data_IF_370933637738
#
_entry.id   IF_370933637738
#
_cell.length_a   1.000
_cell.length_b   1.000
_cell.length_c   1.000
_cell.angle_alpha   90.00
_cell.angle_beta   90.00
_cell.angle_gamma   90.00
#
_symmetry.space_group_name_H-M   'P 1'
#
loop_
_entity.id
_entity.type
_entity.pdbx_description
1 polymer ?
#
# COMPACT_ATOMS: atom_id res chain seq x y z
N UNK A 1 -7.33 14.33 12.79
CA UNK A 1 -8.10 14.24 11.61
C UNK A 1 -9.75 15.18 11.50
N UNK A 2 -9.67 15.72 10.40
CA UNK A 2 -11.43 16.33 10.78
C UNK A 2 -12.40 16.00 10.95
N UNK A 3 -13.29 16.47 11.76
CA UNK A 3 -14.61 15.82 12.37
C UNK A 3 -15.06 17.42 13.07
N UNK A 4 -16.46 16.81 13.20
CA UNK A 4 -17.76 17.21 14.25
C UNK A 4 -17.91 16.20 14.98
N UNK A 5 -18.38 17.19 16.04
CA UNK A 5 -19.50 16.48 17.29
C UNK A 5 -20.99 17.13 16.62
N UNK A 6 -21.68 16.46 17.22
CA UNK A 6 -23.58 16.97 17.31
C UNK A 6 -24.12 16.37 18.42
N UNK A 7 -24.94 16.79 18.87
CA UNK A 7 -25.60 15.91 19.55
C UNK A 7 -27.15 15.87 18.94
N UNK A 8 -27.58 16.11 18.19
CA UNK A 8 -28.43 15.79 17.08
C UNK A 8 -28.35 15.91 15.85
N UNK A 9 -28.38 15.19 14.60
CA UNK A 9 -28.65 14.66 13.45
C UNK A 9 -30.01 14.86 12.84
N UNK A 10 -30.67 15.73 11.46
CA UNK A 10 -31.68 15.58 11.27
C UNK A 10 -31.77 14.61 10.00
N UNK A 11 -32.58 13.75 9.98
CA UNK A 11 -33.53 12.19 8.89
C UNK A 11 -33.73 12.78 7.91
N UNK A 12 -32.12 13.43 6.53
CA UNK A 12 -32.76 13.41 5.36
C UNK A 12 -32.76 12.20 4.90
N UNK A 13 -33.82 12.33 3.43
CA UNK A 13 -34.08 11.55 2.63
C UNK A 13 -32.64 11.20 1.60
N UNK A 14 -31.69 10.12 1.48
CA UNK A 14 -30.93 10.20 0.20
C UNK A 14 -31.63 10.03 -1.20
N UNK A 15 -30.83 10.91 -1.97
CA UNK A 15 -29.55 11.39 -2.25
C UNK A 15 -29.80 12.97 -1.77
N UNK A 16 -28.76 13.68 -1.14
CA UNK A 16 -29.04 14.52 -1.03
C UNK A 16 -27.34 15.95 -0.97
N UNK A 17 -27.57 16.96 -1.46
CA UNK A 17 -25.91 17.52 -1.32
C UNK A 17 -26.12 19.32 -1.48
N UNK A 18 -25.30 19.62 -1.40
CA UNK A 18 -24.75 21.47 -1.62
C UNK A 18 -23.24 21.38 -2.12
N UNK A 19 -23.21 22.43 -2.77
CA UNK A 19 -21.80 23.03 -3.25
C UNK A 19 -20.77 21.86 -3.98
N UNK A 20 -21.84 20.94 -4.87
CA UNK A 20 -20.99 19.72 -5.81
C UNK A 20 -20.38 18.91 -4.77
N UNK A 21 -21.08 18.84 -3.82
CA UNK A 21 -21.05 17.63 -2.61
C UNK A 21 -22.45 17.15 -2.90
N UNK A 22 -22.17 15.58 -2.59
CA UNK A 22 -23.38 14.59 -2.93
C UNK A 22 -23.17 13.36 -2.05
N UNK A 23 -24.28 13.51 -1.05
CA UNK A 23 -24.60 12.34 -0.42
C UNK A 23 -25.35 11.14 -0.98
N UNK A 24 -25.08 10.13 -0.92
CA UNK A 24 -26.19 9.38 -2.38
C UNK A 24 -26.64 8.31 -1.36
N UNK A 25 -26.51 7.92 -0.34
CA UNK A 25 -26.67 6.78 0.30
C UNK A 25 -26.35 6.34 1.84
N UNK A 26 -26.62 5.15 2.79
CA UNK A 26 -26.13 5.68 3.70
C UNK A 26 -26.17 3.59 3.96
N UNK A 27 -25.43 3.18 4.98
CA UNK A 27 -25.45 2.10 5.14
C UNK A 27 -24.96 1.54 7.05
N UNK A 28 -25.70 0.88 7.73
CA UNK A 28 -25.72 0.74 8.81
C UNK A 28 -25.43 -0.14 9.58
N UNK A 29 -24.11 -0.38 10.18
CA UNK A 29 -23.91 -1.50 11.43
C UNK A 29 -23.71 -1.14 12.86
N UNK A 30 -24.76 -1.45 13.88
CA UNK A 30 -24.65 -1.16 15.35
C UNK A 30 -25.18 0.52 15.10
N UNK A 31 -23.87 0.73 15.91
CA UNK A 31 -23.90 2.20 16.58
C UNK A 31 -22.90 3.12 14.76
N UNK A 32 -22.46 2.24 13.84
CA UNK A 32 -21.78 2.91 12.94
C UNK A 32 -22.74 2.91 12.02
N UNK A 33 -23.11 4.17 11.07
CA UNK A 33 -23.72 4.21 9.49
C UNK A 33 -22.33 4.77 8.69
N UNK A 34 -21.91 4.42 7.65
CA UNK A 34 -21.18 4.85 6.67
C UNK A 34 -22.18 5.63 5.53
N UNK A 35 -21.85 6.65 5.18
CA UNK A 35 -22.58 7.45 4.06
C UNK A 35 -21.73 7.82 3.08
N UNK A 36 -22.38 7.40 2.04
CA UNK A 36 -21.46 7.19 0.64
C UNK A 36 -21.45 8.60 0.08
N UNK A 37 -20.31 8.83 0.05
CA UNK A 37 -19.85 10.89 -0.56
C UNK A 37 -19.31 10.98 -1.90
N UNK A 38 -19.37 11.54 -2.50
CA UNK A 38 -19.06 11.86 -3.86
C UNK A 38 -18.70 13.65 -3.88
N UNK A 39 -17.29 13.89 -3.93
CA UNK A 39 -17.21 15.61 -4.11
C UNK A 39 -16.19 15.38 -5.78
N UNK A 40 -16.83 15.96 -7.07
CA UNK A 40 -15.95 15.70 -7.91
C UNK A 40 -15.91 14.48 -8.77
N UNK A 41 -14.88 13.91 -8.78
CA UNK A 41 -14.58 12.86 -9.31
C UNK A 41 -13.86 11.52 -8.21
N UNK A 42 -13.87 12.50 -6.54
CA UNK A 42 -13.75 11.54 -5.53
C UNK A 42 -15.07 10.76 -5.07
N UNK A 43 -14.88 9.83 -4.82
CA UNK A 43 -15.88 8.79 -3.74
C UNK A 43 -15.23 8.22 -2.62
N UNK A 44 -15.81 8.56 -1.50
CA UNK A 44 -15.50 8.13 -0.72
C UNK A 44 -16.85 7.73 0.87
N UNK A 45 -16.63 7.51 1.89
CA UNK A 45 -17.33 6.95 3.06
C UNK A 45 -17.28 8.36 4.11
N UNK A 46 -17.96 9.12 4.28
CA UNK A 46 -18.06 9.36 5.71
C UNK A 46 -19.05 8.66 7.00
N UNK A 47 -18.28 8.45 8.23
CA UNK A 47 -18.69 7.61 9.17
C UNK A 47 -18.77 8.50 9.88
N UNK A 48 -20.33 8.19 10.49
CA UNK A 48 -20.97 8.45 11.30
C UNK A 48 -20.86 7.47 12.61
N UNK A 49 -20.71 7.91 13.78
CA UNK A 49 -20.48 6.99 15.20
C UNK A 49 -21.52 7.83 16.04
N UNK A 50 -22.99 7.12 16.11
CA UNK A 50 -23.65 7.17 17.47
C UNK A 50 -22.83 6.59 18.74
N UNK A 51 -23.44 8.17 19.92
CA UNK A 51 -22.82 7.18 21.11
C UNK A 51 -23.61 7.41 22.15
N UNK A 52 -25.10 7.70 21.71
CA UNK A 52 -26.17 7.45 22.49
C UNK A 52 -26.07 9.14 22.96
N UNK A 53 -25.62 9.79 23.36
CA UNK A 53 -25.45 11.02 23.45
C UNK A 53 -25.27 12.09 22.76
N UNK A 54 -24.38 11.79 21.22
CA UNK A 54 -23.74 12.30 20.85
C UNK A 54 -23.19 11.32 19.38
N UNK A 55 -23.38 12.48 18.80
CA UNK A 55 -22.94 11.53 16.94
C UNK A 55 -21.45 12.30 16.49
N UNK A 56 -20.45 11.42 16.28
CA UNK A 56 -19.17 11.75 16.00
C UNK A 56 -19.02 11.67 14.07
N UNK A 57 -19.15 12.59 13.53
CA UNK A 57 -18.96 12.77 12.15
C UNK A 57 -17.48 13.10 11.89
N UNK A 58 -17.20 11.94 11.29
CA UNK A 58 -15.58 11.96 9.95
C UNK A 58 -15.17 11.44 8.82
N UNK A 59 -14.37 11.54 8.53
CA UNK A 59 -14.12 10.33 7.28
C UNK A 59 -14.29 9.17 7.83
N UNK A 60 -13.58 8.48 6.75
CA UNK A 60 -13.58 6.44 7.24
C UNK A 60 -12.14 6.51 6.83
N UNK A 61 -11.38 5.88 7.63
CA UNK A 61 -9.99 5.60 6.88
C UNK A 61 -9.13 5.13 5.81
N UNK A 62 -10.52 4.05 5.31
CA UNK A 62 -10.24 3.60 4.06
C UNK A 62 -10.06 4.11 2.89
N UNK A 63 -11.55 4.40 3.34
CA UNK A 63 -11.99 5.08 1.20
C UNK A 63 -11.49 6.78 1.39
N UNK A 64 -11.17 7.42 2.49
CA UNK A 64 -10.45 9.03 2.58
C UNK A 64 -10.33 9.09 1.68
N UNK A 65 -10.47 10.23 0.53
CA UNK A 65 -9.50 10.66 -0.12
C UNK A 65 -7.55 11.48 0.61
N UNK A 66 -7.02 11.79 -0.61
CA UNK A 66 -5.65 12.35 -0.27
C UNK A 66 -5.63 14.18 -0.01
N UNK A 67 -6.73 14.60 -0.28
CA UNK A 67 -7.10 16.34 -0.20
C UNK A 67 -7.92 16.08 0.55
N UNK A 68 -7.20 17.03 2.09
CA UNK A 68 -7.32 17.35 3.12
C UNK A 68 -8.42 18.04 2.99
N UNK A 69 -8.79 19.31 2.09
CA UNK A 69 -9.48 20.19 1.33
C UNK A 69 -11.24 19.62 1.15
N UNK A 70 -10.85 18.40 0.43
CA UNK A 70 -12.23 17.40 0.40
C UNK A 70 -12.99 17.24 1.08
N UNK A 71 -11.46 16.62 1.93
CA UNK A 71 -13.01 16.16 3.32
C UNK A 71 -13.13 17.06 4.32
N UNK A 72 -12.25 18.48 4.33
CA UNK A 72 -12.93 19.74 5.07
C UNK A 72 -14.68 19.92 4.24
N UNK A 73 -14.26 20.40 3.42
CA UNK A 73 -15.66 20.29 2.67
C UNK A 73 -17.03 19.99 2.76
N UNK A 74 -16.60 18.01 2.45
CA UNK A 74 -17.65 17.36 2.58
C UNK A 74 -18.74 17.22 3.60
N UNK A 75 -17.34 17.26 5.08
CA UNK A 75 -17.66 17.33 6.53
C UNK A 75 -18.49 18.61 6.22
N UNK A 76 -17.94 20.42 6.13
CA UNK A 76 -18.74 20.92 6.20
C UNK A 76 -20.48 20.96 5.85
N UNK A 77 -20.61 20.96 4.72
CA UNK A 77 -21.61 20.49 3.55
C UNK A 77 -22.86 19.72 4.79
N UNK A 78 -21.79 18.32 4.75
CA UNK A 78 -22.84 17.18 5.80
C UNK A 78 -23.60 18.14 7.03
N UNK A 79 -22.53 18.61 7.89
CA UNK A 79 -22.54 19.52 9.13
C UNK A 79 -23.84 20.58 8.70
N UNK A 80 -23.87 21.42 7.91
CA UNK A 80 -24.35 22.61 7.26
C UNK A 80 -26.17 21.76 6.69
N UNK A 81 -25.84 20.88 6.40
CA UNK A 81 -27.75 20.36 6.17
C UNK A 81 -27.84 19.63 6.76
N UNK A 82 -26.89 19.39 7.68
CA UNK A 82 -27.71 17.46 8.68
C UNK A 82 -27.36 17.78 10.10
N UNK A 83 -27.06 19.14 10.79
CA UNK A 83 -26.79 18.95 12.26
C UNK A 83 -28.32 20.02 12.56
N UNK A 84 -28.24 19.82 13.63
CA UNK A 84 -29.52 20.45 14.68
C UNK A 84 -28.83 21.49 15.73
N UNK A 85 -27.87 20.36 16.08
CA UNK A 85 -27.23 21.18 17.66
C UNK A 85 -25.44 20.70 17.63
N UNK A 86 -24.89 21.29 16.96
CA UNK A 86 -23.18 21.75 17.19
C UNK A 86 -22.55 21.68 18.56
N UNK A 87 -22.28 20.58 19.02
CA UNK A 87 -21.45 20.60 20.27
C UNK A 87 -20.00 20.97 19.72
N UNK A 88 -19.29 20.69 19.06
CA UNK A 88 -17.83 20.60 18.63
C UNK A 88 -17.35 20.49 17.19
N UNK A 89 -16.55 21.48 16.06
CA UNK A 89 -16.19 21.47 14.67
C UNK A 89 -14.73 21.45 15.19
N UNK A 90 -13.40 20.62 14.50
CA UNK A 90 -12.00 20.54 14.41
C UNK A 90 -12.34 20.93 12.66
N UNK A 91 -12.89 21.43 11.88
CA UNK A 91 -12.91 21.49 10.42
C UNK A 91 -12.65 23.27 10.23
N UNK A 92 -11.44 22.91 9.91
CA UNK A 92 -10.82 24.56 9.63
C UNK A 92 -10.57 24.05 8.07
N UNK A 93 -11.37 25.13 7.50
CA UNK A 93 -11.30 25.28 6.10
C UNK A 93 -9.82 26.03 5.65
N UNK A 94 -8.82 25.34 5.57
CA UNK A 94 -7.66 26.06 5.48
C UNK A 94 -7.19 26.40 4.07
N UNK A 95 -7.49 27.51 4.00
CA UNK A 95 -6.60 27.83 2.20
C UNK A 95 -5.41 27.11 2.34
N UNK A 96 -5.25 26.02 0.89
CA UNK A 96 -4.42 24.76 1.24
C UNK A 96 -2.67 25.71 1.10
N UNK A 97 -2.71 25.80 2.53
CA UNK A 97 -0.98 25.86 2.84
C UNK A 97 0.08 25.20 1.75
N UNK A 98 0.65 25.75 0.39
CA UNK A 98 1.30 24.76 0.14
C UNK A 98 1.83 23.60 0.22
N UNK A 99 0.99 22.25 0.36
CA UNK A 99 2.79 21.26 0.68
C UNK A 99 3.09 20.54 0.26
N UNK A 100 3.76 20.62 0.84
CA UNK A 100 5.16 20.03 0.33
C UNK A 100 4.90 19.44 -0.54
N UNK A 101 5.31 19.61 -2.41
CA UNK A 101 5.23 18.57 -3.22
C UNK A 101 5.70 17.52 -3.17
N UNK A 102 4.50 16.49 -3.25
CA UNK A 102 5.25 15.11 -2.98
C UNK A 102 5.77 14.67 -4.27
N UNK A 103 6.38 15.04 -4.89
CA UNK A 103 5.93 14.90 -6.96
C UNK A 103 6.95 13.54 -6.75
N UNK A 104 7.93 13.11 -5.81
CA UNK A 104 8.56 11.57 -6.18
C UNK A 104 7.78 10.00 -5.19
N UNK A 105 7.39 10.82 -4.07
CA UNK A 105 6.37 10.05 -3.24
C UNK A 105 5.07 9.41 -4.14
N UNK A 106 5.38 8.10 -4.82
CA UNK A 106 4.27 7.92 -5.25
C UNK A 106 3.32 6.20 -4.78
N UNK A 107 2.17 6.08 -4.39
CA UNK A 107 1.38 5.28 -4.33
C UNK A 107 1.86 3.73 -5.11
N UNK A 108 1.89 3.05 -4.59
CA UNK A 108 1.37 1.45 -5.51
C UNK A 108 1.08 1.60 -7.02
N UNK A 109 -0.16 2.30 -6.64
CA UNK A 109 -1.07 2.30 -8.64
C UNK A 109 -0.53 3.19 -9.56
N UNK A 110 0.10 4.47 -8.70
CA UNK A 110 1.22 5.77 -9.38
C UNK A 110 1.72 4.86 -10.30
N UNK A 111 2.98 3.94 -8.86
CA UNK A 111 4.39 3.54 -9.35
C UNK A 111 4.27 2.41 -10.49
N UNK A 112 3.15 1.15 -10.51
CA UNK A 112 2.85 0.50 -11.69
C UNK A 112 2.65 1.38 -12.87
N UNK A 113 1.51 2.44 -13.03
CA UNK A 113 1.78 2.93 -14.03
C UNK A 113 2.29 4.24 -14.43
N UNK A 114 3.63 4.52 -13.73
CA UNK A 114 4.51 5.14 -14.32
C UNK A 114 5.86 3.55 -14.72
N UNK A 115 5.78 2.59 -14.48
CA UNK A 115 6.62 2.10 -14.77
C UNK A 115 6.62 0.90 -16.00
N UNK A 116 5.01 1.03 -16.06
CA UNK A 116 4.27 0.77 -17.59
C UNK A 116 4.65 2.13 -18.98
N UNK A 117 4.56 3.12 -18.53
CA UNK A 117 5.51 3.92 -19.26
C UNK A 117 6.54 3.79 -20.29
N UNK A 118 7.47 3.00 -20.01
CA UNK A 118 8.64 2.94 -20.31
C UNK A 118 9.37 3.83 -20.60
N UNK A 119 9.40 5.25 -19.92
CA UNK A 119 9.72 6.14 -20.39
C UNK A 119 11.71 5.74 -20.07
N UNK A 120 11.94 5.43 -18.99
CA UNK A 120 13.52 5.03 -18.52
C UNK A 120 14.12 3.50 -18.98
N UNK A 121 15.17 3.41 -19.80
CA UNK A 121 15.69 2.35 -20.20
C UNK A 121 16.48 1.51 -19.03
N UNK A 122 16.84 1.83 -17.72
CA UNK A 122 17.54 1.38 -16.73
C UNK A 122 16.53 1.46 -15.63
N UNK A 123 16.58 0.28 -14.85
CA UNK A 123 15.96 0.73 -13.60
C UNK A 123 16.98 0.23 -12.70
N UNK A 124 17.17 0.92 -11.50
CA UNK A 124 17.99 0.58 -10.40
C UNK A 124 16.93 0.58 -9.30
N UNK A 125 16.81 -0.11 -8.24
CA UNK A 125 16.10 -0.42 -6.87
C UNK A 125 16.77 -0.36 -6.01
N UNK A 126 16.68 0.41 -4.46
CA UNK A 126 17.43 0.44 -3.34
C UNK A 126 16.55 0.30 -2.34
N UNK A 127 16.72 -0.69 -1.21
CA UNK A 127 15.86 -1.40 -0.45
C UNK A 127 16.21 -0.73 0.66
N UNK A 128 15.55 -0.21 1.53
CA UNK A 128 16.08 0.73 2.86
C UNK A 128 17.25 1.97 2.41
N UNK A 129 16.50 3.08 1.88
CA UNK A 129 17.68 4.06 1.31
C UNK A 129 17.90 4.33 2.89
N UNK A 130 17.30 4.70 3.43
CA UNK A 130 17.46 5.80 4.63
C UNK A 130 17.73 6.76 4.46
N UNK A 131 18.88 7.48 4.75
CA UNK A 131 19.38 9.10 3.87
C UNK A 131 18.83 9.38 2.58
N UNK A 132 19.28 8.60 1.54
CA UNK A 132 18.75 8.76 0.27
C UNK A 132 19.88 9.39 -0.59
N UNK A 133 21.13 9.09 0.40
CA UNK A 133 22.84 9.77 -0.30
C UNK A 133 23.24 8.59 -1.63
N UNK A 134 23.09 7.23 -1.45
CA UNK A 134 23.58 6.20 -2.34
C UNK A 134 22.37 6.59 -4.02
N UNK A 135 20.89 6.60 -3.22
CA UNK A 135 20.01 6.80 -3.82
C UNK A 135 20.13 8.03 -4.98
N UNK A 136 20.19 9.09 -4.24
CA UNK A 136 20.58 10.43 -5.18
C UNK A 136 21.59 10.39 -5.78
N UNK A 137 22.73 10.08 -5.34
CA UNK A 137 23.85 9.98 -6.58
C UNK A 137 23.91 8.92 -7.65
N UNK A 138 22.79 8.00 -7.33
CA UNK A 138 22.91 6.92 -8.51
C UNK A 138 22.36 7.89 -9.49
N UNK A 139 20.52 8.39 -9.33
CA UNK A 139 19.80 9.01 -9.83
C UNK A 139 20.79 10.62 -10.15
N UNK A 140 21.86 11.23 -9.78
CA UNK A 140 22.33 12.43 -10.55
C UNK A 140 23.23 11.33 -11.33
N UNK A 141 24.05 10.38 -10.99
CA UNK A 141 25.05 9.88 -11.91
C UNK A 141 23.99 9.54 -13.80
N UNK A 142 23.06 9.09 -13.81
CA UNK A 142 22.68 8.59 -14.96
C UNK A 142 21.27 9.01 -15.40
N UNK A 143 21.23 10.31 -15.73
CA UNK A 143 19.57 10.54 -16.01
C UNK A 143 18.70 9.22 -16.81
N UNK A 144 19.34 8.74 -17.57
CA UNK A 144 18.23 8.36 -18.38
C UNK A 144 18.31 6.62 -17.31
N UNK A 145 18.42 6.24 -16.05
CA UNK A 145 17.91 5.42 -15.15
C UNK A 145 17.01 6.07 -14.34
N UNK A 146 15.76 5.21 -13.87
CA UNK A 146 14.59 5.45 -13.18
C UNK A 146 15.68 4.81 -11.62
N UNK A 147 15.33 5.64 -10.46
CA UNK A 147 15.79 4.98 -9.52
C UNK A 147 14.86 5.16 -8.59
N UNK A 148 14.15 3.93 -7.74
CA UNK A 148 13.13 3.28 -7.09
C UNK A 148 13.85 3.25 -5.82
N UNK A 149 13.40 4.10 -4.75
CA UNK A 149 14.09 4.06 -3.55
C UNK A 149 12.69 3.20 -2.48
N UNK A 150 13.11 2.36 -2.00
CA UNK A 150 12.00 1.38 -1.15
C UNK A 150 12.23 1.85 0.46
N UNK A 151 11.45 2.23 1.42
CA UNK A 151 11.68 2.91 3.00
C UNK A 151 10.42 2.79 3.49
N UNK A 152 10.46 2.17 4.66
CA UNK A 152 8.99 2.07 5.68
C UNK A 152 9.56 3.03 6.45
N UNK A 153 10.33 4.01 6.85
CA UNK A 153 10.39 4.79 7.27
C UNK A 153 9.81 6.02 7.02
N UNK A 154 8.91 6.48 6.63
CA UNK A 154 7.79 7.51 6.69
C UNK A 154 8.72 9.36 6.26
N UNK A 155 9.20 9.66 7.22
CA UNK A 155 10.14 10.88 7.23
C UNK A 155 11.56 10.70 6.22
N UNK A 156 11.96 9.86 6.42
CA UNK A 156 12.84 9.71 5.31
C UNK A 156 12.29 9.78 3.90
N UNK A 157 11.62 8.99 3.39
CA UNK A 157 11.17 9.37 2.44
C UNK A 157 10.63 10.89 1.91
N UNK A 158 9.84 11.62 2.69
CA UNK A 158 10.48 12.78 2.78
C UNK A 158 11.69 13.64 2.66
N UNK A 159 12.22 13.45 3.72
CA UNK A 159 13.35 14.07 3.50
C UNK A 159 14.06 14.05 1.96
N UNK A 160 14.28 12.57 1.69
CA UNK A 160 14.75 12.33 -0.13
C UNK A 160 13.99 12.83 -0.65
N UNK A 161 12.75 13.13 -0.83
CA UNK A 161 11.54 13.91 -1.74
C UNK A 161 12.02 15.11 -1.87
N UNK A 162 12.48 15.85 -0.83
CA UNK A 162 12.94 17.55 -0.77
C UNK A 162 14.32 17.55 -1.22
N UNK A 163 15.06 16.69 -0.81
CA UNK A 163 16.67 16.55 -1.36
C UNK A 163 16.48 16.16 -3.04
N UNK A 164 15.70 15.21 -3.54
CA UNK A 164 15.56 14.90 -5.10
C UNK A 164 14.75 16.61 -5.49
N UNK A 165 13.96 17.30 -5.23
CA UNK A 165 13.43 18.44 -5.31
C UNK A 165 14.68 19.44 -5.71
N UNK A 166 15.18 20.14 -4.61
CA UNK A 166 16.16 20.75 -4.38
C UNK A 166 17.46 20.96 -5.61
N UNK A 167 17.68 19.52 -6.30
CA UNK A 167 18.30 19.27 -6.90
C UNK A 167 18.07 18.92 -8.46
N UNK A 168 16.95 19.10 -8.69
CA UNK A 168 15.97 18.94 -9.66
C UNK A 168 16.29 17.91 -10.77
N UNK A 169 16.20 16.86 -9.92
CA UNK A 169 16.19 15.51 -10.31
C UNK A 169 14.54 14.82 -10.96
N UNK A 170 14.68 14.36 -11.98
CA UNK A 170 13.61 13.98 -12.74
C UNK A 170 12.97 12.47 -12.67
N UNK A 171 14.67 11.35 -12.25
CA UNK A 171 14.41 10.19 -12.60
C UNK A 171 14.04 9.59 -11.29
N UNK A 172 13.69 9.81 -10.21
CA UNK A 172 13.46 9.15 -8.83
C UNK A 172 12.22 9.00 -8.82
N UNK A 173 12.03 7.37 -7.81
CA UNK A 173 10.63 7.08 -7.06
C UNK A 173 10.84 6.80 -6.01
N UNK A 174 10.00 7.42 -5.17
CA UNK A 174 9.89 6.68 -3.88
C UNK A 174 8.22 6.17 -3.10
N UNK A 175 8.87 5.85 -2.48
CA UNK A 175 7.86 4.01 -2.05
C UNK A 175 7.99 4.13 -0.67
N UNK A 176 7.16 4.39 -0.06
CA UNK A 176 6.45 4.02 1.43
C UNK A 176 5.84 3.06 2.06
N UNK A 177 6.80 1.68 1.49
CA UNK A 177 5.71 0.45 1.53
C UNK A 177 6.78 -0.86 1.95
N UNK A 178 6.45 -1.76 1.95
CA UNK A 178 7.55 -3.21 2.53
C UNK A 178 7.97 -3.57 0.99
N UNK A 179 9.17 -3.62 0.81
CA UNK A 179 10.33 -3.76 0.34
C UNK A 179 9.63 -5.24 -0.91
N UNK A 180 9.37 -6.40 0.09
CA UNK A 180 8.80 -7.75 -0.03
C UNK A 180 7.48 -7.59 -0.92
N UNK A 181 6.83 -6.37 -1.11
CA UNK A 181 5.63 -6.29 -1.63
C UNK A 181 5.97 -5.59 -2.75
N UNK A 182 7.31 -4.67 -2.81
CA UNK A 182 7.18 -4.24 -4.27
C UNK A 182 7.92 -4.85 -4.68
N UNK A 183 9.00 -6.01 -4.62
CA UNK A 183 9.46 -6.58 -5.51
C UNK A 183 8.35 -7.52 -5.79
N UNK A 184 7.30 -8.29 -5.04
CA UNK A 184 6.51 -9.05 -6.12
C UNK A 184 5.35 -8.30 -7.20
N UNK A 185 5.56 -6.78 -7.09
CA UNK A 185 4.42 -6.26 -7.72
C UNK A 185 5.65 -5.69 -8.90
N UNK A 186 6.78 -6.05 -9.50
CA UNK A 186 7.90 -5.96 -10.41
C UNK A 186 7.80 -7.22 -11.30
N UNK A 187 7.72 -6.96 -12.45
CA UNK A 187 7.56 -7.64 -13.72
C UNK A 187 9.26 -8.96 -13.90
N UNK A 188 9.37 -9.85 -14.07
CA UNK A 188 10.52 -10.38 -14.26
C UNK A 188 10.96 -9.77 -15.58
N UNK A 189 12.81 -9.42 -14.88
CA UNK A 189 13.02 -9.04 -16.08
C UNK A 189 13.39 -7.91 -16.28
N UNK A 190 12.76 -6.87 -15.45
CA UNK A 190 12.86 -5.34 -15.64
C UNK A 190 14.16 -5.13 -15.24
N UNK A 191 14.41 -5.39 -13.92
CA UNK A 191 15.39 -4.27 -12.70
C UNK A 191 17.31 -4.49 -13.26
N UNK A 192 17.08 -3.61 -13.44
CA UNK A 192 18.89 -3.56 -13.94
C UNK A 192 20.34 -3.93 -12.99
N UNK A 193 19.66 -2.94 -11.86
CA UNK A 193 20.33 -3.44 -9.69
C UNK A 193 19.22 -3.09 -8.88
N UNK A 194 19.55 -4.08 -7.55
CA UNK A 194 19.12 -3.82 -6.37
C UNK A 194 20.35 -3.70 -5.36
N UNK A 195 19.98 -2.46 -4.54
CA UNK A 195 20.63 -2.59 -3.74
C UNK A 195 20.26 -2.80 -2.23
N UNK A 196 21.18 -3.23 -1.50
CA UNK A 196 20.62 -3.75 0.25
C UNK A 196 21.77 -2.92 0.84
N UNK A 197 21.64 -1.97 1.32
CA UNK A 197 22.84 -1.19 2.61
C UNK A 197 22.40 -1.39 3.70
N UNK A 198 23.00 -1.83 3.95
CA UNK A 198 23.58 -1.91 5.77
C UNK A 198 22.24 -2.12 6.31
N UNK A 199 21.09 -3.10 6.36
CA UNK A 199 19.94 -3.93 6.65
C UNK A 199 20.02 -4.29 8.08
N UNK A 200 19.16 -4.13 9.04
CA UNK A 200 18.83 -4.04 10.76
C UNK A 200 19.42 -5.54 10.53
N UNK A 201 20.60 -6.21 11.34
CA UNK A 201 20.62 -7.80 11.01
C UNK A 201 19.45 -8.78 11.69
N UNK A 202 18.89 -8.48 12.34
CA UNK A 202 17.62 -8.74 13.53
C UNK A 202 18.28 -10.54 13.90
N UNK A 203 19.54 -10.00 14.67
CA UNK A 203 20.06 -11.40 15.11
C UNK A 203 19.01 -12.44 16.24
N UNK A 204 18.47 -11.61 17.11
CA UNK A 204 17.22 -12.58 17.71
C UNK A 204 15.74 -12.94 16.99
N UNK A 205 15.59 -12.49 15.49
CA UNK A 205 14.63 -12.34 15.01
C UNK A 205 14.66 -12.48 13.10
N UNK A 206 15.28 -13.48 12.61
CA UNK A 206 15.58 -13.54 11.40
C UNK A 206 14.35 -13.50 10.84
N UNK A 207 13.61 -13.83 10.88
CA UNK A 207 12.09 -13.95 10.20
C UNK A 207 11.64 -11.91 9.87
N UNK A 208 12.39 -11.37 10.35
CA UNK A 208 12.24 -9.82 10.14
C UNK A 208 13.35 -9.29 8.82
N UNK A 209 14.52 -10.16 9.03
CA UNK A 209 15.19 -9.71 7.85
C UNK A 209 14.55 -9.48 6.60
N UNK A 210 15.30 -8.40 5.67
CA UNK A 210 14.37 -8.46 4.56
C UNK A 210 14.57 -9.71 3.46
N UNK A 211 16.29 -9.93 3.79
CA UNK A 211 17.12 -11.09 2.98
C UNK A 211 16.13 -12.44 3.68
N UNK A 212 15.58 -13.77 2.62
CA UNK A 212 15.20 -14.83 2.82
C UNK A 212 15.31 -15.87 1.44
N UNK A 213 15.11 -16.82 1.47
CA UNK A 213 15.36 -17.90 0.13
C UNK A 213 14.47 -17.59 -0.94
N UNK A 214 13.31 -16.94 -0.34
CA UNK A 214 11.72 -16.38 -1.22
C UNK A 214 12.40 -14.78 -1.80
N UNK A 215 12.92 -13.94 -1.17
CA UNK A 215 13.68 -13.00 -1.68
C UNK A 215 14.63 -12.73 -2.23
N UNK A 216 15.33 -13.80 -2.22
CA UNK A 216 16.50 -14.39 -3.03
C UNK A 216 15.86 -14.65 -4.23
N UNK A 217 15.31 -16.01 -4.49
CA UNK A 217 14.24 -15.84 -6.00
C UNK A 217 13.73 -14.33 -6.64
N UNK A 218 13.14 -13.89 -5.32
CA UNK A 218 12.33 -12.81 -6.27
C UNK A 218 13.46 -11.86 -6.96
N UNK A 219 14.70 -11.63 -6.20
CA UNK A 219 16.16 -10.84 -6.86
C UNK A 219 16.00 -11.72 -8.35
N UNK A 220 16.30 -12.99 -8.56
CA UNK A 220 16.72 -13.61 -9.39
C UNK A 220 15.60 -13.30 -10.08
N UNK A 221 14.05 -13.28 -10.17
CA UNK A 221 13.09 -13.16 -11.29
C UNK A 221 13.19 -11.77 -11.53
N UNK A 222 12.82 -10.81 -10.65
CA UNK A 222 13.48 -9.51 -11.56
C UNK A 222 14.34 -8.88 -12.21
N UNK A 223 15.27 -9.55 -11.84
CA UNK A 223 16.56 -9.11 -12.30
C UNK A 223 17.16 -9.18 -13.84
N UNK A 224 17.36 -8.55 -14.74
CA UNK A 224 17.61 -9.00 -15.85
C UNK A 224 18.91 -9.92 -15.88
N UNK A 225 18.80 -10.34 -16.89
CA UNK A 225 20.39 -11.08 -17.39
C UNK A 225 21.35 -10.45 -17.76
N UNK A 226 22.50 -10.59 -16.71
CA UNK A 226 23.31 -9.68 -16.59
C UNK A 226 23.17 -8.76 -15.55
N UNK A 227 22.32 -8.18 -14.46
CA UNK A 227 21.72 -7.75 -13.59
C UNK A 227 21.95 -7.89 -12.15
N UNK A 228 22.06 -6.93 -11.10
CA UNK A 228 23.08 -7.12 -9.82
C UNK A 228 21.98 -7.29 -8.79
N UNK A 229 22.31 -7.84 -7.69
CA UNK A 229 21.40 -7.54 -6.50
C UNK A 229 23.05 -6.99 -5.35
N UNK A 230 23.20 -6.22 -5.00
CA UNK A 230 24.30 -5.76 -4.20
C UNK A 230 23.83 -5.51 -2.74
N UNK A 231 24.53 -6.37 -1.70
CA UNK A 231 24.54 -6.25 -0.15
C UNK A 231 26.01 -5.56 0.00
N UNK A 232 25.41 -4.61 0.74
CA UNK A 232 26.53 -3.97 1.49
C UNK A 232 26.70 -3.96 3.44
N UNK A 233 27.02 -4.47 3.61
CA UNK A 233 26.67 -4.96 5.23
C UNK A 233 28.01 -4.65 6.53
N UNK A 234 28.03 -3.77 7.69
CA UNK A 234 28.70 -4.20 8.62
C UNK A 234 28.70 -5.32 8.99
N UNK A 235 27.91 -6.43 9.18
CA UNK A 235 27.21 -7.76 9.78
C UNK A 235 27.65 -8.84 8.89
N UNK A 236 28.78 -9.67 9.65
CA UNK A 236 29.42 -10.77 8.77
C UNK A 236 28.14 -12.01 8.90
N UNK A 237 27.72 -11.94 9.89
CA UNK A 237 26.40 -13.12 10.06
C UNK A 237 25.44 -12.87 9.08
N UNK A 238 25.03 -11.70 8.80
CA UNK A 238 23.71 -11.24 7.63
C UNK A 238 24.54 -11.46 7.03
N UNK A 239 25.48 -10.91 6.17
CA UNK A 239 26.79 -11.71 5.49
C UNK A 239 26.66 -13.08 4.49
N UNK A 240 27.14 -13.97 5.79
CA UNK A 240 27.14 -15.20 5.28
C UNK A 240 25.85 -15.43 5.31
N UNK A 241 24.52 -15.42 5.63
CA UNK A 241 23.34 -15.68 5.95
C UNK A 241 22.42 -15.57 4.11
N UNK A 242 23.07 -14.24 3.67
CA UNK A 242 22.74 -13.83 2.46
C UNK A 242 23.25 -14.52 1.43
N UNK A 243 24.60 -14.75 1.60
CA UNK A 243 25.40 -15.88 0.73
C UNK A 243 24.43 -16.89 0.88
N UNK A 244 23.85 -17.44 1.45
CA UNK A 244 23.64 -18.58 2.00
C UNK A 244 22.41 -18.88 1.00
N UNK A 245 21.72 -17.52 1.16
CA UNK A 245 20.68 -17.69 0.23
C UNK A 245 20.59 -17.66 -1.11
N UNK A 246 21.25 -17.05 -1.38
CA UNK A 246 22.20 -16.23 -3.13
C UNK A 246 22.43 -17.76 -3.39
N UNK A 247 23.27 -18.67 -3.09
CA UNK A 247 23.73 -19.48 -3.43
C UNK A 247 22.64 -21.02 -4.13
N UNK A 248 21.47 -20.94 -3.36
CA UNK A 248 21.23 -21.80 -4.12
C UNK A 248 20.16 -21.47 -5.39
N UNK A 249 20.13 -20.18 -5.53
CA UNK A 249 19.63 -19.81 -6.62
C UNK A 249 20.47 -20.51 -8.27
N UNK A 250 19.56 -20.86 -9.20
CA UNK A 250 20.19 -21.23 -10.65
C UNK A 250 21.24 -20.12 -11.41
N UNK A 251 22.47 -20.54 -12.00
CA UNK A 251 23.28 -19.84 -12.75
C UNK A 251 23.53 -18.49 -12.59
N UNK A 252 24.48 -18.06 -11.72
CA UNK A 252 24.92 -16.89 -11.13
C UNK A 252 26.24 -17.00 -10.86
N UNK A 253 26.57 -15.65 -10.78
CA UNK A 253 27.94 -15.63 -10.78
C UNK A 253 27.85 -14.76 -8.91
N UNK A 254 28.73 -14.82 -8.17
CA UNK A 254 28.98 -13.97 -7.00
C UNK A 254 30.16 -13.85 -6.64
N UNK A 255 30.48 -12.15 -6.33
CA UNK A 255 31.40 -12.02 -5.91
C UNK A 255 31.26 -11.37 -4.70
N UNK A 256 32.62 -11.05 -3.52
CA UNK A 256 32.46 -10.44 -2.49
C UNK A 256 33.73 -10.32 -2.42
N UNK A 257 33.50 -9.04 -1.60
CA UNK A 257 34.49 -8.10 -0.98
C UNK A 257 34.51 -7.89 0.49
N UNK A 258 36.11 -7.51 1.07
CA UNK A 258 36.23 -6.84 2.70
C UNK A 258 36.77 -5.27 2.24
N UNK A 259 36.03 -4.35 2.82
CA UNK A 259 36.39 -3.03 2.83
C UNK A 259 36.58 -2.45 1.69
N UNK A 260 36.34 -2.47 0.54
CA UNK A 260 35.52 -2.15 -1.03
C UNK A 260 35.72 -0.51 -0.83
N UNK A 261 36.32 0.32 -1.28
CA UNK A 261 36.05 1.83 -1.83
C UNK A 261 35.05 1.23 -2.80
N UNK A 262 34.00 2.92 -2.78
CA UNK A 262 33.13 3.29 -3.42
C UNK A 262 33.35 4.63 -3.48
N UNK A 263 32.47 5.14 -4.71
CA UNK A 263 32.61 6.71 -5.15
C UNK A 263 31.68 7.41 -3.83
N UNK A 264 30.37 6.77 -3.88
CA UNK A 264 29.52 7.71 -2.86
C UNK A 264 29.13 6.44 -1.56
N UNK A 265 30.07 6.97 -0.18
CA UNK A 265 29.33 6.82 0.79
C UNK A 265 27.80 6.98 1.46
N UNK A 266 27.57 6.00 2.27
CA UNK A 266 25.86 6.34 3.35
C UNK A 266 27.23 6.50 4.56
N UNK A 267 25.52 7.57 5.61
CA UNK A 267 26.01 7.84 6.98
C UNK A 267 26.46 6.53 7.56
N UNK A 268 25.62 5.27 7.28
CA UNK A 268 26.34 3.83 7.84
C UNK A 268 28.09 3.84 8.28
N UNK A 269 27.79 3.81 6.47
CA UNK A 269 29.57 3.51 6.91
C UNK A 269 30.38 4.37 6.39
N UNK A 270 30.65 5.66 6.78
CA UNK A 270 31.22 6.98 7.32
C UNK A 270 31.33 6.59 8.59
N UNK A 271 30.43 6.11 9.34
CA UNK A 271 29.83 5.87 10.91
C UNK A 271 31.17 4.42 11.48
N UNK A 272 30.74 3.68 10.51
CA UNK A 272 31.42 2.24 10.72
C UNK A 272 32.76 2.36 10.39
N UNK A 273 33.33 3.21 9.94
CA UNK A 273 34.98 3.25 9.28
C UNK A 273 35.79 3.91 10.35
N UNK A 274 34.43 5.06 10.70
CA UNK A 274 34.77 5.69 12.05
C UNK A 274 35.26 4.62 13.14
N UNK A 275 34.58 3.75 13.43
CA UNK A 275 34.52 2.98 14.68
C UNK A 275 35.39 1.28 14.29
N UNK A 276 36.38 1.39 13.30
CA UNK A 276 37.16 0.59 12.44
C UNK A 276 36.28 -0.88 12.48
N UNK A 277 34.99 -0.86 11.73
CA UNK A 277 34.38 -1.85 11.63
C UNK A 277 34.85 -2.23 10.01
N UNK A 278 34.80 -3.35 10.12
CA UNK A 278 34.67 -4.19 8.73
C UNK A 278 33.73 -4.37 7.91
N UNK A 279 33.62 -4.07 6.54
CA UNK A 279 32.15 -3.57 5.23
C UNK A 279 32.48 -5.01 4.48
N UNK A 280 31.74 -5.66 3.97
CA UNK A 280 31.26 -6.67 3.56
C UNK A 280 30.27 -6.41 2.17
N UNK A 281 30.87 -6.79 0.97
CA UNK A 281 29.59 -6.50 -0.28
C UNK A 281 29.77 -7.53 -0.71
N UNK A 282 28.65 -8.10 -0.80
CA UNK A 282 28.53 -8.68 -1.95
C UNK A 282 27.64 -8.87 -3.17
N UNK A 283 28.23 -8.85 -4.25
CA UNK A 283 27.54 -8.76 -5.74
C UNK A 283 27.44 -9.82 -6.40
N UNK A 284 25.88 -10.19 -6.20
CA UNK A 284 25.17 -11.42 -6.80
C UNK A 284 24.77 -11.00 -8.41
N UNK A 285 25.59 -11.47 -9.08
CA UNK A 285 25.08 -11.53 -11.01
C UNK A 285 23.90 -12.22 -11.11
N UNK A 286 22.82 -12.12 -12.14
CA UNK A 286 22.02 -12.89 -12.52
C UNK A 286 22.13 -13.28 -13.76
N UNK A 287 22.48 -14.85 -14.10
CA UNK A 287 22.91 -15.29 -15.98
C UNK A 287 21.99 -15.74 -16.48
N UNK A 288 20.48 -15.95 -15.72
CA UNK A 288 19.36 -16.51 -16.74
C UNK A 288 18.34 -15.16 -16.98
N UNK A 289 17.94 -15.47 -17.82
CA UNK A 289 16.53 -14.85 -18.57
C UNK A 289 14.84 -15.77 -17.74
N UNK A 290 14.68 -15.39 -16.80
CA UNK A 290 13.56 -15.57 -15.83
C UNK A 290 12.59 -15.54 -16.59
N UNK A 291 11.49 -16.65 -16.32
CA UNK A 291 10.20 -16.89 -17.08
C UNK A 291 9.14 -15.59 -16.51
N UNK A 292 8.41 -15.36 -17.72
CA UNK A 292 7.64 -13.54 -17.12
C UNK A 292 6.18 -14.33 -16.44
N UNK A 293 6.40 -13.38 -15.01
CA UNK A 293 5.21 -13.20 -13.96
C UNK A 293 4.06 -13.20 -14.67
N UNK A 294 2.70 -14.27 -14.73
CA UNK A 294 1.54 -14.05 -15.36
C UNK A 294 0.96 -14.17 -14.47
N UNK A 295 -0.18 -13.18 -13.83
CA UNK A 295 -1.00 -13.05 -12.81
C UNK A 295 -2.30 -13.52 -13.63
N UNK A 296 -2.71 -15.02 -13.50
CA UNK A 296 -4.34 -15.35 -14.31
C UNK A 296 -5.36 -15.10 -12.67
N UNK A 297 -6.03 -14.18 -13.57
CA UNK A 297 -7.74 -13.99 -12.61
C UNK A 297 -8.06 -12.71 -12.46
N UNK A 298 -9.13 -12.51 -11.91
CA UNK A 298 -9.79 -11.09 -11.86
C UNK A 298 -10.54 -11.33 -10.29
N UNK A 299 -10.67 -9.97 -10.31
CA UNK A 299 -11.51 -9.70 -8.81
C UNK A 299 -12.89 -9.55 -9.33
N UNK A 300 -13.75 -10.51 -9.85
CA UNK A 300 -15.01 -10.81 -10.15
C UNK A 300 -15.57 -12.15 -9.13
N UNK A 301 -17.08 -11.48 -8.71
CA UNK A 301 -17.57 -12.27 -8.18
C UNK A 301 -18.69 -12.82 -9.13
N UNK A 302 -18.82 -13.93 -8.88
CA UNK A 302 -19.78 -14.90 -8.87
C UNK A 302 -21.28 -14.04 -8.44
N UNK A 303 -22.78 -14.75 -8.64
CA UNK A 303 -23.58 -14.76 -7.96
C UNK A 303 -23.62 -14.97 -6.54
N UNK A 304 -23.89 -13.81 -5.66
CA UNK A 304 -24.13 -13.58 -4.25
C UNK A 304 -25.14 -13.63 -3.60
N UNK A 305 -25.88 -14.07 -2.96
CA UNK A 305 -27.38 -13.90 -2.20
C UNK A 305 -27.18 -13.24 -0.98
N UNK A 306 -27.61 -12.43 -0.84
CA UNK A 306 -27.40 -10.97 0.88
C UNK A 306 -27.85 -12.07 1.88
N UNK A 307 -28.94 -12.83 1.62
CA UNK A 307 -29.90 -13.64 2.51
C UNK A 307 -28.99 -15.05 3.62
N UNK A 308 -27.68 -15.63 1.99
CA UNK A 308 -26.47 -16.25 2.38
C UNK A 308 -25.52 -15.74 3.50
N UNK A 309 -25.22 -14.17 2.44
CA UNK A 309 -24.44 -13.91 4.01
C UNK A 309 -24.77 -13.43 4.83
N UNK A 310 -25.84 -13.29 5.57
CA UNK A 310 -26.52 -12.66 6.33
C UNK A 310 -26.70 -14.12 7.74
N UNK A 311 -26.98 -15.40 6.77
CA UNK A 311 -27.05 -16.49 8.05
C UNK A 311 -25.83 -17.05 8.23
N UNK A 312 -24.66 -16.82 7.57
CA UNK A 312 -23.14 -17.00 7.03
C UNK A 312 -22.32 -16.73 8.09
N UNK A 313 -22.25 -15.17 7.94
CA UNK A 313 -21.23 -13.79 8.55
C UNK A 313 -21.48 -14.27 9.93
N UNK A 314 -19.88 -14.31 9.87
CA UNK A 314 -19.07 -13.92 11.52
C UNK A 314 -18.11 -13.26 11.30
N UNK A 315 -17.76 -12.76 12.56
CA UNK A 315 -16.66 -11.94 12.33
C UNK A 315 -15.50 -12.75 13.17
N UNK A 316 -14.76 -13.54 11.80
CA UNK A 316 -13.61 -14.55 11.78
C UNK A 316 -12.64 -14.23 11.07
N UNK A 317 -11.28 -14.63 10.81
CA UNK A 317 -10.34 -14.41 10.48
C UNK A 317 -10.43 -16.67 9.83
N UNK A 318 -10.01 -16.29 8.75
CA UNK A 318 -9.56 -17.14 7.89
C UNK A 318 -8.11 -17.04 7.50
N UNK A 319 -7.28 -18.14 7.97
CA UNK A 319 -5.39 -17.55 7.92
C UNK A 319 -5.02 -19.12 6.92
N UNK A 320 -4.58 -18.51 6.22
CA UNK A 320 -3.55 -19.96 5.27
C UNK A 320 -2.34 -19.10 5.41
N UNK A 321 -1.13 -20.14 4.23
CA UNK A 321 0.20 -20.16 4.78
C UNK A 321 0.47 -19.03 4.31
N UNK A 322 0.08 -18.27 3.29
CA UNK A 322 0.69 -17.07 2.79
C UNK A 322 -0.40 -15.95 2.60
N UNK A 323 -1.61 -16.19 2.72
CA UNK A 323 -2.59 -15.31 3.00
C UNK A 323 -3.81 -15.34 4.24
N UNK A 324 -4.47 -14.34 4.34
CA UNK A 324 -5.32 -14.37 4.64
C UNK A 324 -6.96 -13.86 4.77
N UNK A 325 -7.91 -14.05 4.94
CA UNK A 325 -9.30 -13.63 4.93
C UNK A 325 -9.35 -13.15 6.28
N UNK A 326 -10.12 -12.32 6.70
CA UNK A 326 -11.09 -11.44 7.96
C UNK A 326 -12.33 -10.42 7.46
N UNK A 327 -13.23 -11.44 7.71
CA UNK A 327 -14.71 -10.68 7.84
C UNK A 327 -14.76 -9.77 8.79
N UNK A 328 -14.81 -8.87 8.98
CA UNK A 328 -14.55 -7.36 9.83
C UNK A 328 -16.21 -6.68 9.92
N UNK A 329 -17.23 -6.48 9.23
CA UNK A 329 -18.57 -6.38 9.67
C UNK A 329 -18.85 -6.49 8.01
N UNK A 330 -20.61 -5.94 8.50
CA UNK A 330 -21.49 -6.22 7.72
C UNK A 330 -22.60 -4.86 7.92
N UNK A 331 -22.47 -3.83 6.89
CA UNK A 331 -23.44 -3.14 7.13
C UNK A 331 -24.43 -3.42 6.35
N UNK A 332 -25.80 -2.64 6.50
CA UNK A 332 -27.13 -2.73 6.24
C UNK A 332 -26.97 -1.89 4.89
N UNK A 333 -27.50 -1.43 4.08
CA UNK A 333 -27.58 -0.36 3.09
C UNK A 333 -29.53 0.19 3.40
N UNK A 334 -29.20 1.82 3.70
CA UNK A 334 -30.70 1.95 3.44
C UNK A 334 -31.26 2.16 2.75
N UNK A 335 -32.86 1.37 2.63
CA UNK A 335 -33.29 1.13 1.13
C UNK A 335 -34.70 1.69 1.56
N UNK A 336 -35.06 2.95 0.66
CA UNK A 336 -36.95 2.79 0.56
C UNK A 336 -37.81 1.61 -0.21
N UNK A 337 -37.09 1.02 -1.00
CA UNK A 337 -37.57 -0.14 -1.50
C UNK A 337 -37.06 -1.39 -0.89
N UNK A 338 -37.84 -2.81 -1.64
CA UNK A 338 -37.90 -3.54 -1.21
C UNK A 338 -36.88 -4.78 -1.44
N UNK A 339 -35.50 -4.45 -1.92
CA UNK A 339 -34.41 -4.72 -2.17
C UNK A 339 -33.27 -4.50 -1.53
N UNK A 340 -32.82 -4.40 -0.28
CA UNK A 340 -31.91 -3.53 0.79
C UNK A 340 -30.49 -4.15 0.25
N UNK A 341 -29.52 -3.60 0.24
CA UNK A 341 -27.87 -4.07 0.20
C UNK A 341 -27.33 -4.04 0.62
N UNK A 342 -26.55 -4.79 1.18
CA UNK A 342 -25.22 -5.18 2.00
C UNK A 342 -24.30 -4.60 1.66
N UNK A 343 -23.41 -4.08 2.60
CA UNK A 343 -21.78 -3.31 2.03
C UNK A 343 -20.83 -4.31 3.08
N UNK A 344 -20.31 -5.18 2.76
CA UNK A 344 -19.08 -5.80 3.74
C UNK A 344 -17.67 -5.46 3.87
N UNK A 345 -17.29 -5.42 5.00
CA UNK A 345 -15.94 -4.62 5.35
C UNK A 345 -15.11 -5.68 5.47
N UNK A 346 -14.03 -6.11 4.83
CA UNK A 346 -12.91 -7.38 4.64
C UNK A 346 -11.50 -6.94 4.97
N UNK A 347 -10.98 -7.76 5.64
CA UNK A 347 -9.50 -7.33 5.52
C UNK A 347 -8.99 -8.47 5.02
N UNK A 348 -8.31 -8.11 3.51
CA UNK A 348 -7.89 -9.35 2.96
C UNK A 348 -6.04 -9.39 2.11
N UNK A 349 -4.97 -10.95 1.89
CA UNK A 349 -4.27 -10.94 1.20
C UNK A 349 -3.17 -11.19 1.94
N UNK A 350 -2.08 -10.57 1.72
CA UNK A 350 -0.35 -11.06 2.25
C UNK A 350 -0.27 -10.59 3.77
N UNK A 351 -0.04 -11.17 4.58
CA UNK A 351 0.19 -10.71 6.25
C UNK A 351 1.23 -10.16 6.33
N UNK A 352 2.04 -9.36 4.85
CA UNK A 352 2.92 -7.96 5.39
C UNK A 352 2.16 -7.14 4.52
N UNK A 353 0.84 -6.71 4.28
CA UNK A 353 0.41 -5.76 3.80
C UNK A 353 -0.71 -6.27 3.32
N UNK A 354 -1.72 -6.03 4.60
CA UNK A 354 -3.17 -6.35 4.64
C UNK A 354 -4.36 -5.20 3.58
N UNK A 355 -4.54 -5.80 2.73
CA UNK A 355 -6.09 -4.70 1.82
C UNK A 355 -7.01 -4.82 2.70
N UNK A 356 -7.31 -3.88 2.74
CA UNK A 356 -8.86 -3.68 3.45
C UNK A 356 -9.62 -3.07 2.37
N UNK A 357 -10.93 -3.65 2.14
CA UNK A 357 -12.02 -3.41 1.38
C UNK A 357 -13.47 -3.48 1.58
N UNK A 358 -14.13 -2.52 1.03
CA UNK A 358 -15.56 -2.54 0.83
C UNK A 358 -15.67 -3.64 -0.43
N UNK A 359 -17.19 -4.47 -0.22
CA UNK A 359 -17.52 -5.38 -1.09
C UNK A 359 -19.11 -5.15 -0.68
N UNK A 360 -20.17 -4.42 -1.91
CA UNK A 360 -21.39 -4.19 -2.23
C UNK A 360 -22.07 -5.12 -2.99
N UNK A 361 -23.08 -5.79 -2.24
CA UNK A 361 -24.02 -6.96 -2.59
C UNK A 361 -25.07 -6.17 -3.05
N UNK A 362 -26.06 -6.31 -3.81
CA UNK A 362 -27.27 -5.40 -4.39
C UNK A 362 -27.62 -6.09 -5.75
N UNK A 363 -28.73 -7.00 -5.62
CA UNK A 363 -29.12 -7.73 -7.03
C UNK A 363 -28.43 -8.85 -6.86
N UNK A 364 -28.11 -9.33 -5.70
CA UNK A 364 -27.61 -10.82 -6.07
C UNK A 364 -26.45 -10.48 -6.65
N UNK A 365 -25.58 -9.65 -7.18
CA UNK A 365 -24.34 -8.96 -7.37
C UNK A 365 -23.35 -8.77 -6.45
N UNK A 366 -22.08 -8.85 -6.10
CA UNK A 366 -21.13 -8.72 -5.24
C UNK A 366 -20.02 -8.00 -6.52
N UNK A 367 -19.54 -7.23 -5.61
CA UNK A 367 -18.30 -6.13 -6.32
C UNK A 367 -17.27 -5.55 -5.51
N UNK A 368 -16.53 -5.14 -5.47
CA UNK A 368 -15.39 -4.17 -4.69
C UNK A 368 -15.90 -2.95 -5.10
N UNK A 369 -16.23 -2.06 -3.88
CA UNK A 369 -16.61 -0.63 -3.76
C UNK A 369 -16.02 0.38 -3.37
N UNK A 370 -15.65 1.20 -4.09
CA UNK A 370 -14.47 2.48 -4.04
C UNK A 370 -13.28 2.24 -4.64
N UNK A 371 -12.65 1.32 -3.87
CA UNK A 371 -11.05 0.91 -4.28
C UNK A 371 -11.38 -0.91 -4.09
N UNK A 372 -10.36 -1.20 -5.53
CA UNK A 372 -9.97 -2.53 -6.47
C UNK A 372 -9.05 -2.75 -5.42
N UNK A 373 -9.03 -4.24 -4.99
CA UNK A 373 -7.55 -4.65 -4.39
C UNK A 373 -6.47 -4.58 -6.04
N UNK A 374 -5.48 -4.68 -5.37
CA UNK A 374 -4.19 -4.42 -6.26
C UNK A 374 -3.64 -5.97 -6.59
N UNK A 375 -3.58 -6.42 -7.83
CA UNK A 375 -3.30 -7.45 -8.56
C UNK A 375 -2.15 -8.13 -8.12
N UNK A 376 -2.10 -8.88 -7.00
CA UNK A 376 -1.62 -9.74 -6.12
C UNK A 376 -1.44 -11.24 -6.31
N UNK A 377 -0.51 -12.62 -6.26
CA UNK A 377 -1.04 -13.87 -6.09
C UNK A 377 -1.69 -13.71 -4.67
N UNK A 378 -1.14 -13.44 -3.79
CA UNK A 378 -2.07 -13.34 -2.16
C UNK A 378 -3.33 -12.87 -2.38
N UNK A 379 -3.81 -11.71 -2.66
CA UNK A 379 -4.81 -10.92 -3.29
C UNK A 379 -6.01 -11.82 -3.91
N UNK A 380 -4.98 -12.46 -5.17
CA UNK A 380 -6.02 -13.46 -5.73
C UNK A 380 -6.65 -14.69 -5.31
N UNK A 381 -5.50 -15.16 -4.54
CA UNK A 381 -6.27 -16.39 -3.36
C UNK A 381 -6.61 -16.13 -2.60
N UNK A 382 -6.75 -15.05 -1.83
CA UNK A 382 -7.41 -14.51 -0.51
C UNK A 382 -8.82 -14.22 -1.70
N UNK A 383 -9.04 -13.22 -2.85
CA UNK A 383 -10.03 -13.51 -3.44
C UNK A 383 -11.12 -14.58 -3.77
N UNK A 384 -10.36 -15.84 -4.47
CA UNK A 384 -10.95 -17.12 -4.69
C UNK A 384 -11.89 -17.62 -3.47
N UNK A 385 -10.72 -17.91 -2.18
CA UNK A 385 -11.40 -18.42 -1.19
C UNK A 385 -12.29 -17.64 -0.01
N UNK A 386 -12.69 -15.71 -0.35
CA UNK A 386 -13.62 -15.15 -0.30
C UNK A 386 -14.97 -15.33 -1.09
N UNK A 387 -14.84 -15.48 -2.21
CA UNK A 387 -15.63 -15.64 -4.10
C UNK A 387 -16.37 -17.28 -2.93
N UNK A 388 -15.68 -18.29 -2.58
CA UNK A 388 -16.13 -19.39 -2.15
C UNK A 388 -17.53 -19.35 -0.94
N UNK A 389 -16.40 -18.16 -0.16
CA UNK A 389 -17.09 -18.21 1.06
C UNK A 389 -18.61 -17.37 0.70
N UNK A 390 -18.34 -16.87 0.25
CA UNK A 390 -19.38 -15.58 -0.38
C UNK A 390 -21.04 -16.54 -1.31
N UNK A 391 -20.21 -17.21 -2.09
CA UNK A 391 -20.81 -18.17 -2.66
C UNK A 391 -22.09 -18.99 -2.25
N UNK A 392 -23.32 -18.83 -3.36
CA UNK A 392 -24.30 -19.91 -2.91
C UNK A 392 -23.92 -21.23 -2.45
N UNK A 393 -23.70 -22.04 -1.15
CA UNK A 393 -24.09 -23.49 -1.43
C UNK A 393 -24.93 -23.47 -2.05
N UNK A 394 -25.08 -24.14 -3.38
CA UNK A 394 -25.69 -25.30 -4.12
C UNK A 394 -26.35 -26.32 -3.32
N UNK A 395 -27.51 -26.04 -2.70
CA UNK A 395 -27.67 -27.41 -1.17
C UNK A 395 -28.02 -28.69 -2.41
#
# INVERSE_FOLDING_TARGET
MPNFVATSLKNLKFPFGADGVEFLWSAKAGDESLIYTKTGKKEFFLLVKDKKTEFVVKSDKLTRPASLGTIQKALSVYKDLNVLDLKSSTIAIKNEKQLAKKEFILNDIQFLEKLKSGEFKKIFVEIGFGSGRHLLYQAKTDENTLVVGIEVYKRSCEQVNNLALSMGLKNVILLNLDARLVMSLLHSNSVDRLFLHFPVPWEKSEKRRVVSAEFANECQRVLKSGGSFELRSDDKNYTDFTISCFLNLKEAKMEIYKNRFLDVSSKYEDRWIKQNRDIYDVVFTNLIVSEQKVLHGDFEFGTVLEEDILSKFENKTIKKDDYFIHMERIYKKDSSEKNGGLLLRVAFGSFYRPEHCFILVENSKASYFIKKPLLTYENLKAHSTLKEYLSCSTS
#
